data_IF_557419411963
#
_entry.id   IF_557419411963
#
_cell.length_a   1.000
_cell.length_b   1.000
_cell.length_c   1.000
_cell.angle_alpha   90.00
_cell.angle_beta   90.00
_cell.angle_gamma   90.00
#
_symmetry.space_group_name_H-M   'P 1'
#
loop_
_entity.id
_entity.type
_entity.pdbx_description
1 polymer ?
#
# COMPACT_ATOMS: atom_id res chain seq x y z
N UNK A 1 22.46 -7.58 -21.28
CA UNK A 1 21.05 -8.07 -20.61
C UNK A 1 20.19 -7.06 -19.94
N UNK A 2 19.55 -6.02 -20.18
CA UNK A 2 19.33 -5.15 -18.94
C UNK A 2 18.58 -5.30 -18.17
N UNK A 3 18.54 -5.49 -17.06
CA UNK A 3 17.25 -5.57 -16.45
C UNK A 3 16.55 -4.10 -15.79
N UNK A 4 15.37 -4.12 -15.94
CA UNK A 4 14.40 -3.22 -15.54
C UNK A 4 13.46 -2.80 -14.58
N UNK A 5 13.30 -2.52 -13.37
CA UNK A 5 12.49 -3.28 -12.35
C UNK A 5 10.80 -1.94 -12.45
N UNK A 6 10.27 -2.75 -11.91
CA UNK A 6 8.96 -2.57 -12.45
C UNK A 6 7.67 -1.64 -12.18
N UNK A 7 6.84 -1.28 -12.66
CA UNK A 7 5.26 -0.93 -12.78
C UNK A 7 4.15 -1.60 -11.53
N UNK A 8 4.69 -2.55 -11.02
CA UNK A 8 3.89 -3.56 -9.73
C UNK A 8 3.93 -2.26 -8.69
N UNK A 9 4.90 -1.68 -9.09
CA UNK A 9 5.47 -0.78 -7.51
C UNK A 9 4.26 -0.04 -7.52
N UNK A 10 3.52 0.31 -8.66
CA UNK A 10 2.69 1.76 -8.60
C UNK A 10 1.19 1.06 -8.47
N UNK A 11 1.04 -0.79 -8.76
CA UNK A 11 0.04 -1.65 -8.33
C UNK A 11 0.35 -1.85 -6.75
N UNK A 12 0.92 -2.38 -6.29
CA UNK A 12 1.52 -2.78 -5.18
C UNK A 12 1.33 -1.27 -3.75
N UNK A 13 1.94 0.11 -4.51
CA UNK A 13 1.45 1.10 -3.63
C UNK A 13 0.51 1.69 -3.71
N UNK A 14 -0.16 1.35 -4.83
CA UNK A 14 -1.97 1.54 -4.74
C UNK A 14 -2.81 0.25 -3.66
N UNK A 15 -1.94 -0.56 -3.86
CA UNK A 15 -2.72 -1.97 -3.33
C UNK A 15 -2.44 -1.32 -1.40
N UNK A 16 -0.97 -1.37 -1.24
CA UNK A 16 -0.88 -0.63 -0.16
C UNK A 16 -1.46 0.29 0.79
N UNK A 17 -1.64 1.42 -0.26
CA UNK A 17 -2.05 2.60 -0.37
C UNK A 17 -3.79 2.49 0.19
N UNK A 18 -4.32 0.93 -0.32
CA UNK A 18 -5.72 0.95 -0.79
C UNK A 18 -5.53 0.00 0.72
N UNK A 19 -5.02 -0.93 0.99
CA UNK A 19 -4.96 -1.44 2.35
C UNK A 19 -4.50 -0.85 3.89
N UNK A 20 -3.67 0.50 3.28
CA UNK A 20 -3.68 1.48 4.24
C UNK A 20 -4.86 2.25 4.34
N UNK A 21 -5.85 2.92 3.66
CA UNK A 21 -6.97 3.56 3.62
C UNK A 21 -8.13 2.64 3.98
N UNK A 22 -8.05 1.39 4.07
CA UNK A 22 -8.71 0.12 4.24
C UNK A 22 -8.98 -0.40 5.63
N UNK A 23 -7.63 -0.27 6.49
CA UNK A 23 -7.46 -0.67 7.98
C UNK A 23 -7.14 0.57 8.82
N UNK A 24 -7.01 1.80 8.13
CA UNK A 24 -7.32 2.89 8.81
C UNK A 24 -8.50 3.56 8.77
N UNK A 25 -9.95 3.11 7.81
CA UNK A 25 -10.86 3.28 7.91
C UNK A 25 -11.87 2.20 9.56
N UNK A 26 -11.14 1.00 9.07
CA UNK A 26 -12.06 0.57 9.99
C UNK A 26 -11.43 0.84 11.38
N UNK A 27 -10.40 0.82 11.70
CA UNK A 27 -9.58 1.76 13.11
C UNK A 27 -10.53 3.10 12.87
N UNK A 28 -10.85 3.78 12.37
CA UNK A 28 -11.46 5.12 12.18
C UNK A 28 -12.97 4.36 13.30
N UNK A 29 -13.36 3.44 12.59
CA UNK A 29 -15.29 3.34 12.57
C UNK A 29 -14.58 2.52 14.38
N UNK A 30 -13.59 1.78 14.73
CA UNK A 30 -13.54 1.34 15.54
C UNK A 30 -13.74 2.72 17.04
N UNK A 31 -12.49 3.53 16.82
CA UNK A 31 -12.68 4.28 17.46
C UNK A 31 -13.35 5.28 17.50
N UNK A 32 -14.10 5.80 16.50
CA UNK A 32 -15.60 6.36 16.26
C UNK A 32 -16.89 5.60 17.26
N UNK A 33 -16.86 4.68 17.34
CA UNK A 33 -17.23 3.54 18.33
C UNK A 33 -17.04 3.48 19.61
N UNK A 34 -15.75 3.84 19.91
CA UNK A 34 -15.29 4.01 21.60
C UNK A 34 -15.59 5.34 21.73
N UNK A 35 -15.22 6.19 21.31
CA UNK A 35 -16.21 7.76 21.39
C UNK A 35 -17.61 7.86 21.43
N UNK A 36 -17.95 7.28 20.91
CA UNK A 36 -19.62 7.28 20.93
C UNK A 36 -19.49 6.05 22.22
N UNK A 37 -18.90 6.06 23.24
CA UNK A 37 -19.20 5.17 23.86
C UNK A 37 -18.82 5.35 25.54
N UNK A 38 -18.32 6.74 25.86
CA UNK A 38 -18.61 7.30 26.83
C UNK A 38 -19.61 8.37 27.63
N UNK A 39 -21.22 8.33 27.08
CA UNK A 39 -22.12 9.39 27.17
C UNK A 39 -23.08 8.69 28.50
N UNK A 40 -22.68 7.17 28.68
CA UNK A 40 -24.03 6.60 28.76
C UNK A 40 -23.35 6.33 30.69
N UNK A 41 -21.95 6.24 31.30
CA UNK A 41 -21.80 6.40 32.49
C UNK A 41 -21.22 7.41 32.58
N UNK A 42 -22.25 8.21 33.67
CA UNK A 42 -21.81 9.06 34.97
C UNK A 42 -23.10 10.11 35.19
N UNK A 43 -24.03 9.61 35.47
CA UNK A 43 -25.33 10.26 36.23
C UNK A 43 -25.41 9.87 37.54
N UNK A 44 -24.78 11.07 38.75
CA UNK A 44 -25.63 10.74 39.92
C UNK A 44 -24.48 11.51 41.04
N UNK A 45 -24.38 12.30 41.90
CA UNK A 45 -23.33 13.25 42.56
C UNK A 45 -22.97 13.08 44.12
N UNK A 46 -21.78 13.50 44.24
CA UNK A 46 -21.62 13.93 46.03
C UNK A 46 -20.80 12.72 46.50
N UNK A 47 -19.58 12.74 47.12
CA UNK A 47 -19.04 14.02 48.28
C UNK A 47 -17.87 14.31 48.55
N UNK A 48 -16.88 15.52 48.20
CA UNK A 48 -16.22 16.29 49.36
C UNK A 48 -14.95 15.28 49.86
N UNK A 49 -14.04 16.50 49.21
CA UNK A 49 -12.74 16.94 50.11
C UNK A 49 -11.79 15.95 50.48
N UNK A 50 -10.32 16.40 50.61
CA UNK A 50 -9.67 17.13 51.39
C UNK A 50 -8.12 17.40 50.59
N UNK A 51 -7.51 18.74 50.49
CA UNK A 51 -6.29 19.05 50.74
C UNK A 51 -5.33 18.68 49.35
N UNK A 52 -4.81 19.51 48.31
CA UNK A 52 -3.73 20.52 48.22
C UNK A 52 -2.32 20.25 48.59
N UNK A 53 -1.76 20.12 47.69
CA UNK A 53 -0.34 21.30 47.14
C UNK A 53 0.22 21.27 45.41
N UNK A 54 0.09 22.71 45.33
CA UNK A 54 0.12 23.22 43.91
C UNK A 54 2.01 22.68 43.14
N UNK A 55 2.18 23.38 41.64
CA UNK A 55 3.46 23.65 41.53
C UNK A 55 3.83 22.33 40.06
N UNK A 56 3.67 22.22 38.93
CA UNK A 56 4.08 23.14 38.09
C UNK A 56 2.75 23.26 36.83
N UNK A 57 3.07 24.49 36.27
CA UNK A 57 2.34 24.47 34.76
C UNK A 57 2.89 23.66 33.81
N UNK A 58 1.88 23.07 32.96
CA UNK A 58 1.80 22.79 31.50
C UNK A 58 0.36 23.68 31.13
N UNK A 59 0.77 24.41 30.08
CA UNK A 59 -0.69 25.18 29.38
C UNK A 59 -1.25 23.71 28.24
N UNK A 60 -2.35 23.16 28.37
CA UNK A 60 -3.65 22.78 28.15
C UNK A 60 -3.98 23.99 27.44
N UNK A 61 -4.20 24.09 25.83
CA UNK A 61 -4.53 25.27 25.22
C UNK A 61 -3.88 25.86 24.15
N UNK A 62 -4.58 24.28 23.07
CA UNK A 62 -4.48 24.52 21.62
C UNK A 62 -6.26 24.71 21.58
N UNK A 63 -7.33 26.10 21.64
CA UNK A 63 -8.45 26.19 21.36
C UNK A 63 -8.46 25.62 20.11
N UNK A 64 -9.64 25.13 19.89
CA UNK A 64 -10.18 24.72 18.66
C UNK A 64 -10.93 26.27 17.66
N UNK A 65 -10.00 26.96 17.56
CA UNK A 65 -9.68 28.40 16.79
C UNK A 65 -8.90 28.55 15.79
N UNK A 66 -7.93 27.99 15.60
CA UNK A 66 -7.23 27.40 14.58
C UNK A 66 -7.64 26.73 13.31
N UNK A 67 -8.74 26.01 13.55
CA UNK A 67 -9.42 25.26 12.50
C UNK A 67 -10.47 26.40 11.36
N UNK A 68 -10.68 27.46 12.09
CA UNK A 68 -11.91 28.65 11.90
C UNK A 68 -11.25 29.84 10.90
N UNK A 69 -9.70 30.06 11.06
CA UNK A 69 -9.59 31.04 10.19
C UNK A 69 -8.61 30.77 9.09
N UNK A 70 -8.96 29.52 8.31
CA UNK A 70 -8.26 29.14 6.93
C UNK A 70 -9.23 29.19 5.74
N UNK A 71 -10.75 29.48 5.74
CA UNK A 71 -11.79 30.17 5.13
C UNK A 71 -11.93 31.43 5.05
N UNK A 72 -10.99 32.34 4.93
CA UNK A 72 -11.51 33.32 4.03
C UNK A 72 -9.47 33.81 3.08
N UNK A 73 -10.22 33.36 1.64
CA UNK A 73 -9.20 33.65 0.90
C UNK A 73 -10.04 33.47 -0.54
N UNK A 74 -10.12 34.79 -1.09
CA UNK A 74 -11.05 35.32 -2.11
C UNK A 74 -11.12 34.77 -3.00
N UNK A 75 -12.19 34.30 -3.53
CA UNK A 75 -12.52 33.90 -4.78
C UNK A 75 -11.82 35.25 -6.02
N UNK A 76 -10.69 34.17 -6.67
CA UNK A 76 -10.71 34.99 -8.40
C UNK A 76 -11.50 34.16 -9.33
N UNK A 77 -11.33 34.78 -10.03
CA UNK A 77 -12.87 35.37 -11.43
C UNK A 77 -12.77 33.65 -11.72
N UNK A 78 -13.96 33.34 -12.94
CA UNK A 78 -14.51 32.85 -13.74
C UNK A 78 -13.75 32.67 -14.76
N UNK A 79 -12.21 31.90 -15.31
CA UNK A 79 -11.96 31.36 -16.56
C UNK A 79 -11.14 30.13 -16.28
N UNK A 80 -11.96 29.51 -17.47
CA UNK A 80 -12.07 28.23 -18.12
C UNK A 80 -10.65 27.26 -17.84
N UNK A 81 -10.76 26.48 -17.42
CA UNK A 81 -10.26 25.18 -17.28
C UNK A 81 -10.95 23.55 -16.92
N UNK A 82 -11.37 22.95 -17.41
CA UNK A 82 -12.10 21.69 -17.14
C UNK A 82 -11.32 21.12 -16.11
N UNK A 83 -10.83 21.53 -15.57
CA UNK A 83 -9.95 20.45 -14.19
C UNK A 83 -10.83 20.47 -13.10
N UNK A 84 -10.84 18.54 -13.17
CA UNK A 84 -11.87 18.12 -12.54
C UNK A 84 -11.28 18.43 -10.91
N UNK A 85 -12.29 18.97 -9.65
CA UNK A 85 -12.39 19.57 -8.85
C UNK A 85 -11.06 18.62 -7.78
N UNK A 86 -11.30 17.26 -7.78
CA UNK A 86 -9.97 16.43 -7.36
C UNK A 86 -8.65 16.76 -7.88
N UNK A 87 -8.51 16.71 -8.91
CA UNK A 87 -7.02 16.91 -9.34
C UNK A 87 -6.56 18.38 -9.12
N UNK A 88 -7.19 19.24 -8.67
CA UNK A 88 -7.07 20.62 -8.22
C UNK A 88 -6.62 20.84 -6.57
N UNK A 89 -7.28 19.69 -6.15
CA UNK A 89 -7.05 19.15 -4.94
C UNK A 89 -5.89 18.48 -4.18
N UNK A 90 -5.59 17.64 -5.49
CA UNK A 90 -4.59 16.74 -5.57
C UNK A 90 -3.53 17.54 -5.40
N UNK A 91 -2.96 18.35 -6.37
CA UNK A 91 -2.12 19.56 -6.54
C UNK A 91 -1.74 19.90 -5.32
N UNK A 92 -2.98 20.90 -4.35
CA UNK A 92 -2.91 21.50 -3.73
C UNK A 92 -1.79 20.81 -2.56
N UNK A 93 -2.54 19.53 -2.31
CA UNK A 93 -1.58 18.53 -1.65
C UNK A 93 -0.13 18.21 -1.45
N UNK A 94 0.06 18.14 -3.14
CA UNK A 94 1.63 17.94 -3.22
C UNK A 94 2.31 18.98 -2.83
N UNK A 95 1.49 20.08 -3.59
CA UNK A 95 2.43 21.62 -3.14
C UNK A 95 2.86 21.31 -1.42
N UNK A 96 1.46 21.11 -0.80
CA UNK A 96 1.47 21.35 0.50
C UNK A 96 2.41 20.57 1.48
N UNK A 97 2.81 19.33 0.75
CA UNK A 97 3.80 18.05 0.71
C UNK A 97 5.56 18.83 0.81
N UNK A 98 5.56 19.22 -0.63
CA UNK A 98 6.48 19.82 -1.28
C UNK A 98 7.13 20.96 0.22
N UNK A 99 6.00 21.79 0.41
CA UNK A 99 6.74 23.12 1.51
C UNK A 99 6.44 22.64 2.53
N UNK A 100 5.75 21.98 3.33
CA UNK A 100 5.85 21.68 4.34
C UNK A 100 6.46 20.65 4.92
N UNK A 101 7.89 20.25 5.98
CA UNK A 101 8.46 19.38 6.67
C UNK A 101 8.08 18.31 7.63
N UNK A 102 7.03 19.27 8.40
CA UNK A 102 6.34 18.43 9.63
C UNK A 102 5.58 17.27 9.17
N UNK A 103 4.66 18.08 7.60
CA UNK A 103 4.38 17.01 6.72
C UNK A 103 4.45 15.65 6.26
N UNK A 104 6.17 16.05 5.77
CA UNK A 104 6.49 15.03 5.21
C UNK A 104 6.89 13.55 6.09
N UNK A 105 7.63 14.99 7.31
CA UNK A 105 7.91 13.66 8.37
C UNK A 105 6.86 12.97 9.42
N UNK A 106 5.35 13.42 9.10
CA UNK A 106 4.24 12.49 9.42
C UNK A 106 3.47 11.45 8.53
N UNK A 107 4.41 11.83 7.16
CA UNK A 107 3.82 10.47 6.03
C UNK A 107 4.79 9.67 6.14
N UNK A 108 6.21 10.11 6.35
CA UNK A 108 7.02 9.13 6.41
C UNK A 108 7.03 8.14 8.02
N UNK A 109 6.44 8.67 8.99
CA UNK A 109 6.26 8.13 10.11
C UNK A 109 5.06 6.83 10.07
N UNK A 110 4.48 7.41 9.57
CA UNK A 110 3.03 6.54 8.90
C UNK A 110 3.84 5.67 7.94
N UNK A 111 4.11 5.69 6.80
CA UNK A 111 5.01 5.02 5.91
C UNK A 111 5.54 3.80 6.88
N UNK A 112 6.42 4.10 7.34
CA UNK A 112 7.29 3.05 8.37
C UNK A 112 6.67 1.98 9.62
N UNK A 113 5.32 2.63 9.78
CA UNK A 113 4.72 2.00 10.52
C UNK A 113 4.18 1.00 9.83
N UNK A 114 3.16 1.12 8.63
CA UNK A 114 2.87 0.27 7.62
C UNK A 114 3.96 -1.03 7.35
N UNK A 115 4.75 -0.36 6.95
CA UNK A 115 6.08 -1.21 6.20
C UNK A 115 6.36 -2.10 7.58
N UNK A 116 6.74 -1.48 9.16
CA UNK A 116 7.03 -2.22 10.21
C UNK A 116 6.06 -3.46 10.27
N UNK A 117 4.91 -3.14 10.58
CA UNK A 117 3.39 -4.34 10.40
C UNK A 117 4.01 -5.35 8.87
N UNK A 118 3.76 -5.01 7.94
CA UNK A 118 4.09 -5.81 6.41
C UNK A 118 5.48 -6.31 6.52
N UNK A 119 6.83 -6.24 6.97
CA UNK A 119 7.98 -7.39 7.68
C UNK A 119 8.18 -7.25 8.91
N UNK A 120 7.21 -7.34 9.61
CA UNK A 120 7.56 -7.67 11.40
C UNK A 120 8.09 -9.48 11.08
N UNK A 121 7.21 -10.45 10.14
CA UNK A 121 7.80 -11.70 10.44
C UNK A 121 9.26 -11.92 10.10
N UNK A 122 9.30 -11.25 8.77
CA UNK A 122 10.51 -11.15 8.22
C UNK A 122 11.82 -10.54 9.01
N UNK A 123 11.22 -9.52 9.90
CA UNK A 123 12.64 -9.12 10.51
C UNK A 123 12.81 -10.04 12.06
N UNK A 124 11.66 -11.09 12.45
CA UNK A 124 11.35 -12.19 13.07
C UNK A 124 12.61 -13.04 12.70
N UNK A 125 12.36 -13.70 11.52
CA UNK A 125 12.92 -14.84 10.85
C UNK A 125 14.48 -14.16 10.83
N UNK A 126 14.54 -13.15 10.48
CA UNK A 126 15.94 -12.81 10.05
C UNK A 126 17.24 -12.48 11.77
N UNK A 127 15.98 -13.10 12.82
CA UNK A 127 16.23 -12.61 14.12
C UNK A 127 17.50 -11.00 14.75
N UNK A 128 16.60 -9.92 13.49
CA UNK A 128 17.31 -8.65 13.84
C UNK A 128 17.38 -8.08 15.05
N UNK A 129 18.76 -7.24 15.49
CA UNK A 129 18.98 -6.69 16.61
C UNK A 129 18.23 -4.96 16.14
N UNK A 130 18.10 -4.34 16.70
CA UNK A 130 17.69 -2.89 16.64
C UNK A 130 18.43 -1.79 15.87
N UNK A 131 19.51 -2.26 16.01
CA UNK A 131 20.10 -1.30 14.41
C UNK A 131 20.01 -1.89 13.20
N UNK A 132 20.20 -3.55 13.04
CA UNK A 132 19.86 -3.99 12.21
C UNK A 132 18.39 -3.77 11.46
N UNK A 133 17.63 -3.92 12.42
CA UNK A 133 15.92 -3.81 11.55
C UNK A 133 16.12 -2.26 11.59
N UNK A 134 16.43 -1.00 12.36
CA UNK A 134 16.99 0.12 11.19
C UNK A 134 17.25 0.33 10.22
N UNK A 135 17.98 -0.11 10.35
CA UNK A 135 18.82 -0.17 9.14
C UNK A 135 18.21 -0.56 7.70
N UNK A 136 17.42 -1.45 7.82
CA UNK A 136 16.54 -2.73 7.35
C UNK A 136 15.17 -1.90 6.55
N UNK A 137 15.05 -1.04 7.82
CA UNK A 137 13.84 -0.33 7.34
C UNK A 137 14.11 0.65 7.20
N UNK A 138 14.97 1.75 6.80
CA UNK A 138 16.07 2.70 6.03
C UNK A 138 15.63 1.80 4.85
N UNK A 139 16.50 1.04 4.23
CA UNK A 139 16.45 0.88 3.03
C UNK A 139 15.07 0.56 1.99
N UNK A 140 14.38 -0.57 2.91
CA UNK A 140 13.10 -0.27 1.98
C UNK A 140 12.44 1.27 2.15
N UNK A 141 12.26 2.01 3.18
CA UNK A 141 11.59 3.37 3.29
C UNK A 141 12.36 4.14 2.85
N UNK A 142 13.70 3.82 2.13
CA UNK A 142 14.35 4.41 0.51
C UNK A 142 13.59 4.46 -0.44
N UNK A 143 13.09 3.15 -0.98
CA UNK A 143 12.45 2.73 -2.32
C UNK A 143 11.22 3.56 -2.41
N UNK A 144 10.67 3.55 -1.33
CA UNK A 144 8.94 3.01 -1.07
C UNK A 144 8.60 4.90 -0.99
N UNK A 145 9.69 5.61 -0.15
CA UNK A 145 9.55 6.90 -0.99
C UNK A 145 9.81 7.45 -1.83
N UNK A 146 10.17 6.93 -2.78
CA UNK A 146 10.69 7.12 -4.12
C UNK A 146 9.77 6.77 -5.12
N UNK A 147 8.81 6.09 -4.64
CA UNK A 147 7.74 5.47 -5.33
C UNK A 147 5.94 6.33 -4.88
N UNK A 148 6.16 6.19 -3.91
CA UNK A 148 5.19 7.67 -3.55
C UNK A 148 5.54 8.95 -3.85
N UNK A 149 6.38 9.80 -4.31
CA UNK A 149 6.99 10.58 -4.88
C UNK A 149 6.57 10.72 -6.02
N UNK A 150 6.74 9.71 -6.89
CA UNK A 150 6.17 9.27 -8.11
C UNK A 150 5.08 9.19 -8.20
N UNK A 151 4.43 8.39 -7.36
CA UNK A 151 2.91 8.32 -7.77
C UNK A 151 1.82 9.44 -7.30
N UNK A 152 2.13 10.11 -6.57
CA UNK A 152 2.07 11.64 -6.04
C UNK A 152 2.10 12.51 -7.16
N UNK A 153 3.01 12.90 -7.68
CA UNK A 153 3.24 13.57 -9.10
C UNK A 153 2.74 13.05 -10.42
N UNK A 154 2.56 11.91 -10.92
CA UNK A 154 1.71 11.44 -12.03
C UNK A 154 0.25 11.75 -11.36
N UNK A 155 -0.40 11.77 -9.85
CA UNK A 155 -1.50 12.17 -10.23
C UNK A 155 -2.09 13.63 -10.33
N UNK A 156 -0.89 14.85 -10.04
CA UNK A 156 -0.90 15.77 -10.09
C UNK A 156 -1.37 16.76 -11.49
N UNK A 157 -0.84 15.44 -12.63
CA UNK A 157 -1.26 15.82 -13.62
C UNK A 157 -0.41 16.73 -14.60
N UNK A 158 1.00 17.14 -14.08
CA UNK A 158 1.33 18.42 -14.53
C UNK A 158 2.95 18.09 -14.96
N UNK A 159 3.32 16.95 -15.12
CA UNK A 159 4.66 16.37 -16.00
C UNK A 159 4.91 16.51 -16.66
N UNK A 160 6.25 17.16 -16.99
CA UNK A 160 6.97 17.04 -18.51
C UNK A 160 7.51 15.97 -18.57
N UNK A 161 7.47 15.71 -19.82
CA UNK A 161 8.07 13.92 -20.66
C UNK A 161 9.65 14.56 -19.97
N UNK A 162 10.08 15.28 -19.75
CA UNK A 162 11.76 15.07 -18.82
C UNK A 162 11.87 14.82 -17.41
N UNK A 163 9.96 15.38 -16.98
CA UNK A 163 9.81 15.47 -15.41
C UNK A 163 9.91 13.90 -15.18
N UNK A 164 8.32 13.47 -15.88
CA UNK A 164 8.24 12.05 -16.04
C UNK A 164 9.47 11.10 -16.09
N UNK A 165 10.76 11.22 -17.06
CA UNK A 165 11.67 10.48 -17.81
C UNK A 165 12.56 10.74 -16.27
N UNK A 166 12.65 11.46 -15.27
CA UNK A 166 13.60 11.87 -13.99
C UNK A 166 13.30 11.41 -12.88
N UNK A 167 11.47 11.31 -13.04
CA UNK A 167 11.00 10.66 -11.62
C UNK A 167 11.19 8.99 -12.28
N UNK A 168 11.21 8.67 -13.57
CA UNK A 168 11.13 7.18 -13.71
C UNK A 168 13.11 6.57 -12.93
N UNK A 169 13.77 7.40 -13.64
CA UNK A 169 14.98 7.46 -12.86
C UNK A 169 15.60 7.31 -11.57
N UNK A 170 14.98 8.49 -10.77
CA UNK A 170 15.01 8.28 -9.45
C UNK A 170 14.18 7.05 -8.87
N UNK A 171 13.03 6.29 -9.03
CA UNK A 171 12.56 5.52 -9.00
C UNK A 171 13.39 3.54 -9.34
N UNK A 172 13.94 3.92 -10.54
CA UNK A 172 15.00 3.08 -10.38
C UNK A 172 16.10 2.70 -9.85
N UNK A 173 16.86 4.27 -9.85
CA UNK A 173 17.81 4.50 -9.44
C UNK A 173 17.72 3.65 -7.48
N UNK A 174 16.73 4.18 -7.34
CA UNK A 174 16.16 3.66 -5.44
C UNK A 174 15.69 2.57 -5.42
N UNK A 175 15.37 1.51 -6.16
CA UNK A 175 15.05 0.20 -6.44
C UNK A 175 16.76 -0.69 -6.76
N UNK A 176 17.37 -0.25 -7.82
CA UNK A 176 18.52 -0.86 -7.86
C UNK A 176 19.39 -0.44 -6.68
N UNK A 177 19.61 0.86 -6.01
CA UNK A 177 20.63 1.29 -4.64
C UNK A 177 19.89 0.12 -3.33
N UNK A 178 18.77 -0.14 -3.40
CA UNK A 178 18.10 -0.93 -2.20
C UNK A 178 18.60 -2.66 -2.45
N UNK A 179 18.16 -2.99 -4.00
CA UNK A 179 18.58 -3.78 -3.90
C UNK A 179 20.10 -4.48 -3.58
N UNK A 180 21.29 -3.15 -3.84
CA UNK A 180 22.38 -3.87 -3.61
C UNK A 180 22.91 -3.78 -2.69
N UNK A 181 22.58 -2.53 -1.24
CA UNK A 181 22.41 -2.47 0.20
C UNK A 181 21.97 -3.78 0.36
N UNK A 182 20.82 -4.35 0.48
CA UNK A 182 20.26 -5.28 0.72
C UNK A 182 21.06 -6.79 0.41
N UNK A 183 21.97 -7.05 -0.41
CA UNK A 183 22.28 -7.65 -0.72
C UNK A 183 23.55 -7.84 -0.41
N UNK A 184 24.23 -6.63 0.31
CA UNK A 184 25.43 -6.35 1.28
C UNK A 184 25.09 -6.34 2.71
N UNK A 185 23.97 -6.12 3.07
CA UNK A 185 23.46 -6.48 4.44
C UNK A 185 23.25 -7.66 5.04
N UNK A 186 22.38 -8.53 4.15
CA UNK A 186 22.05 -10.18 4.46
C UNK A 186 23.86 -11.06 4.56
N UNK A 187 24.43 -10.22 3.54
CA UNK A 187 25.67 -11.12 4.13
C UNK A 187 26.16 -12.22 3.91
N UNK A 188 24.84 -13.07 2.91
CA UNK A 188 23.92 -14.34 2.65
C UNK A 188 23.03 -14.94 1.80
N UNK A 189 23.76 -15.61 0.76
CA UNK A 189 22.97 -15.86 -0.35
C UNK A 189 21.70 -16.28 -0.17
N UNK A 190 21.54 -17.19 0.71
CA UNK A 190 19.92 -17.68 1.27
C UNK A 190 19.18 -16.66 1.89
N UNK A 191 19.28 -16.10 2.94
CA UNK A 191 19.22 -15.01 3.37
C UNK A 191 18.59 -13.47 2.12
N UNK A 192 19.33 -13.45 1.34
CA UNK A 192 18.69 -12.66 -0.05
C UNK A 192 17.86 -13.26 -0.68
N UNK A 193 18.10 -14.47 -1.16
CA UNK A 193 17.01 -15.37 -1.71
C UNK A 193 15.90 -15.32 -1.35
N UNK A 194 16.05 -15.56 0.19
CA UNK A 194 14.28 -15.27 1.18
C UNK A 194 13.89 -13.98 1.15
N UNK A 195 14.64 -13.20 1.03
CA UNK A 195 14.09 -11.34 1.02
C UNK A 195 13.79 -11.64 -0.45
N UNK A 196 14.39 -12.09 -1.29
CA UNK A 196 13.76 -11.65 -2.63
C UNK A 196 12.34 -12.24 -2.65
N UNK A 197 12.01 -13.59 -2.22
CA UNK A 197 11.00 -14.09 -2.40
C UNK A 197 9.82 -13.40 -1.28
N UNK A 198 10.38 -12.86 -0.28
CA UNK A 198 9.34 -12.30 0.55
C UNK A 198 9.19 -10.88 -0.17
N UNK A 199 9.76 -10.27 -0.58
CA UNK A 199 9.63 -8.87 -1.98
C UNK A 199 8.29 -9.50 -2.91
N UNK A 200 8.65 -10.62 -3.14
CA UNK A 200 8.04 -11.07 -4.46
C UNK A 200 6.45 -11.11 -4.25
N UNK A 201 6.18 -11.82 -2.99
CA UNK A 201 5.25 -12.72 -2.61
C UNK A 201 4.37 -11.44 -1.56
N UNK A 202 4.96 -10.37 -1.58
CA UNK A 202 3.67 -9.53 -0.74
C UNK A 202 2.15 -9.34 -0.91
N UNK A 203 2.29 -9.36 -2.36
CA UNK A 203 0.29 -9.40 -2.42
C UNK A 203 -0.35 -10.26 -2.06
N UNK A 204 0.55 -12.06 -2.60
CA UNK A 204 0.07 -13.29 -2.14
C UNK A 204 0.13 -13.53 -0.56
N UNK A 205 1.26 -12.77 0.12
CA UNK A 205 1.39 -12.74 1.71
C UNK A 205 -0.09 -12.14 2.23
N UNK A 206 -0.59 -10.61 1.50
CA UNK A 206 -1.93 -9.73 1.89
C UNK A 206 -2.94 -11.15 1.60
N UNK A 207 -3.48 -11.79 0.71
CA UNK A 207 -4.43 -12.53 0.19
C UNK A 207 -4.27 -13.76 1.18
N UNK A 208 -3.21 -14.16 1.62
CA UNK A 208 -3.47 -15.36 2.85
C UNK A 208 -3.47 -15.22 4.08
N UNK A 209 -3.02 -13.77 4.41
CA UNK A 209 -3.34 -13.25 5.95
C UNK A 209 -4.97 -12.89 5.80
N UNK A 210 -5.63 -12.23 4.65
CA UNK A 210 -6.95 -12.31 4.94
C UNK A 210 -7.79 -13.66 5.02
N UNK A 211 -7.10 -14.54 4.16
CA UNK A 211 -7.50 -16.13 4.60
C UNK A 211 -7.22 -16.71 5.64
N UNK A 212 -6.36 -16.30 6.50
CA UNK A 212 -6.69 -17.43 7.77
C UNK A 212 -7.25 -16.39 8.53
N UNK A 213 -7.25 -15.30 8.30
CA UNK A 213 -8.13 -14.42 9.27
C UNK A 213 -10.11 -14.78 9.13
N UNK A 214 -10.37 -15.23 8.06
CA UNK A 214 -11.28 -16.14 7.84
C UNK A 214 -11.42 -17.27 8.43
N UNK A 215 -10.28 -18.62 8.58
CA UNK A 215 -10.24 -19.87 8.81
C UNK A 215 -10.49 -19.61 10.71
N UNK A 216 -9.81 -18.92 11.05
CA UNK A 216 -9.23 -18.91 12.56
C UNK A 216 -8.82 -19.86 12.97
N UNK A 217 -8.90 -20.89 13.15
CA UNK A 217 -8.32 -22.09 14.22
C UNK A 217 -8.12 -23.28 12.99
N UNK A 218 -8.49 -23.15 11.99
CA UNK A 218 -8.52 -24.14 10.43
C UNK A 218 -7.42 -23.17 9.78
N UNK A 219 -6.31 -21.85 9.72
CA UNK A 219 -5.08 -21.47 9.37
C UNK A 219 -4.49 -22.43 8.49
N UNK A 220 -3.81 -22.05 7.83
CA UNK A 220 -2.49 -22.80 6.76
C UNK A 220 -1.67 -23.15 8.17
N UNK A 221 -0.73 -24.11 8.41
CA UNK A 221 0.04 -24.60 8.72
C UNK A 221 1.23 -23.99 7.78
N UNK A 222 2.82 -23.76 8.49
CA UNK A 222 3.48 -23.16 8.24
C UNK A 222 4.27 -23.35 6.69
N UNK A 223 4.34 -25.04 6.77
CA UNK A 223 4.45 -25.25 5.57
C UNK A 223 3.54 -25.62 4.53
N UNK A 224 2.46 -25.33 4.64
CA UNK A 224 1.32 -25.18 3.38
C UNK A 224 1.40 -24.01 3.38
N UNK A 225 1.48 -22.74 4.31
CA UNK A 225 1.21 -21.29 3.71
C UNK A 225 2.55 -20.99 2.77
N UNK A 226 3.83 -21.79 2.26
CA UNK A 226 4.73 -21.38 2.38
C UNK A 226 4.55 -22.13 0.88
N UNK A 227 4.36 -23.47 0.67
CA UNK A 227 3.59 -24.27 -0.47
C UNK A 227 3.02 -23.47 -1.32
N UNK A 228 2.04 -22.68 -0.63
CA UNK A 228 0.57 -21.93 -1.63
C UNK A 228 1.43 -20.63 -2.00
N UNK A 229 2.15 -20.08 -1.35
CA UNK A 229 3.21 -18.77 -1.66
C UNK A 229 3.89 -19.24 -2.80
N UNK A 230 4.84 -20.25 -2.90
CA UNK A 230 5.64 -20.98 -4.18
C UNK A 230 4.83 -21.29 -5.36
N UNK A 231 3.61 -22.28 -5.11
CA UNK A 231 2.30 -22.21 -5.79
C UNK A 231 2.09 -20.79 -6.84
N UNK A 232 1.97 -19.75 -6.27
CA UNK A 232 1.56 -18.44 -6.34
C UNK A 232 2.39 -17.72 -7.47
N UNK A 233 3.79 -17.67 -6.65
CA UNK A 233 4.65 -17.05 -7.69
C UNK A 233 4.83 -17.74 -8.89
N UNK A 234 4.95 -19.19 -8.76
CA UNK A 234 5.64 -20.07 -10.25
C UNK A 234 4.05 -19.75 -11.06
N UNK A 235 2.70 -19.85 -10.36
CA UNK A 235 2.14 -19.47 -11.82
C UNK A 235 2.07 -18.14 -12.33
N UNK A 236 2.39 -17.46 -11.44
CA UNK A 236 2.76 -15.74 -11.72
C UNK A 236 3.98 -15.65 -12.65
N UNK A 237 5.04 -16.10 -12.83
CA UNK A 237 6.04 -16.18 -13.25
C UNK A 237 5.96 -16.56 -14.59
N UNK A 238 5.74 -17.78 -14.83
CA UNK A 238 5.41 -19.25 -15.67
C UNK A 238 4.10 -18.91 -16.56
N UNK A 239 2.91 -18.14 -16.11
CA UNK A 239 2.01 -18.07 -17.09
C UNK A 239 2.36 -16.68 -18.47
N UNK A 240 1.49 -17.45 -19.40
CA UNK A 240 1.84 -16.90 -20.72
C UNK A 240 0.52 -15.96 -20.46
N UNK A 241 0.74 -14.69 -20.25
CA UNK A 241 0.03 -13.11 -20.55
C UNK A 241 0.07 -12.48 -21.97
N UNK A 242 -1.16 -12.79 -22.40
CA UNK A 242 -1.28 -11.74 -23.74
C UNK A 242 -1.31 -10.44 -23.33
N UNK A 243 -0.90 -9.98 -22.70
CA UNK A 243 -1.57 -8.42 -21.91
C UNK A 243 0.20 -8.09 -21.82
N UNK A 244 0.05 -6.77 -21.92
CA UNK A 244 1.40 -6.18 -21.14
C UNK A 244 0.91 -5.55 -20.37
N UNK A 245 -0.02 -6.07 -19.84
CA UNK A 245 -0.44 -5.09 -18.65
C UNK A 245 0.28 -6.06 -17.02
N UNK A 246 0.52 -6.87 -17.23
CA UNK A 246 1.26 -8.09 -16.44
C UNK A 246 2.81 -7.81 -16.42
N UNK A 247 3.35 -7.24 -17.69
CA UNK A 247 4.78 -6.91 -17.73
C UNK A 247 5.01 -5.71 -16.88
N UNK A 248 5.40 -5.63 -15.44
CA UNK A 248 5.77 -5.47 -14.70
C UNK A 248 6.86 -4.38 -15.12
N UNK A 249 7.73 -4.79 -15.83
CA UNK A 249 8.82 -3.66 -16.44
C UNK A 249 8.61 -2.50 -17.49
N UNK A 250 7.49 -2.50 -18.06
CA UNK A 250 7.21 -1.75 -18.74
C UNK A 250 6.24 -0.61 -17.98
N UNK A 251 6.86 0.70 -17.88
CA UNK A 251 6.29 1.90 -17.38
C UNK A 251 5.64 2.83 -18.15
N UNK A 252 4.57 2.02 -19.01
CA UNK A 252 3.76 2.97 -20.24
C UNK A 252 2.55 3.17 -19.73
N UNK A 253 1.84 4.45 -19.27
CA UNK A 253 0.96 5.06 -18.94
C UNK A 253 0.12 5.51 -19.67
N UNK A 254 0.50 5.04 -21.19
CA UNK A 254 -0.30 5.78 -22.27
C UNK A 254 -2.06 5.19 -22.00
N UNK A 255 -2.70 5.84 -23.18
CA UNK A 255 -4.33 5.33 -23.42
C UNK A 255 -4.27 4.12 -24.07
N UNK A 256 -3.72 3.77 -25.00
CA UNK A 256 -3.25 2.65 -25.24
C UNK A 256 -2.98 1.20 -24.61
N UNK A 257 -1.98 1.57 -23.56
CA UNK A 257 -1.96 0.49 -22.98
C UNK A 257 -3.28 0.20 -21.60
N UNK A 258 -4.24 1.20 -21.10
CA UNK A 258 -5.57 1.02 -20.59
C UNK A 258 -6.61 1.46 -21.13
N UNK A 259 -6.80 0.92 -22.31
CA UNK A 259 -7.88 0.85 -23.35
C UNK A 259 -8.41 -0.48 -22.62
N UNK A 260 -10.17 0.20 -23.07
CA UNK A 260 -10.80 -1.24 -22.68
C UNK A 260 -10.37 -2.83 -22.93
N UNK A 261 -10.54 -2.89 -24.69
CA UNK A 261 -9.82 -4.12 -25.01
C UNK A 261 -8.50 -4.92 -24.23
N UNK A 262 -7.50 -3.94 -24.19
CA UNK A 262 -6.42 -4.76 -23.43
C UNK A 262 -6.89 -5.05 -22.02
N UNK A 263 -7.19 -3.97 -21.07
CA UNK A 263 -7.96 -4.24 -19.88
C UNK A 263 -8.96 -5.42 -19.83
N UNK A 264 -9.82 -5.70 -20.61
CA UNK A 264 -11.05 -6.82 -20.66
C UNK A 264 -9.57 -8.17 -20.90
N UNK A 265 -8.77 -8.27 -22.01
CA UNK A 265 -8.00 -9.45 -22.22
C UNK A 265 -7.26 -9.49 -20.67
N UNK A 266 -6.46 -8.58 -20.09
CA UNK A 266 -6.15 -8.90 -18.95
C UNK A 266 -6.82 -9.41 -18.31
N UNK A 267 -7.91 -9.04 -17.65
CA UNK A 267 -9.09 -9.70 -16.23
C UNK A 267 -9.14 -10.93 -17.37
N UNK A 268 -9.43 -11.67 -18.46
CA UNK A 268 -9.73 -12.69 -18.63
C UNK A 268 -8.23 -13.72 -18.38
N UNK A 269 -6.98 -13.08 -18.62
CA UNK A 269 -5.73 -13.55 -18.37
C UNK A 269 -5.66 -14.02 -17.16
N UNK A 270 -5.94 -13.18 -16.34
CA UNK A 270 -6.05 -13.13 -14.50
C UNK A 270 -7.02 -14.14 -14.21
N UNK A 271 -8.53 -14.77 -14.68
CA UNK A 271 -9.18 -15.48 -14.28
C UNK A 271 -8.86 -17.30 -14.79
N UNK A 272 -8.02 -16.85 -16.15
CA UNK A 272 -7.07 -18.79 -16.68
C UNK A 272 -6.21 -18.68 -15.42
N UNK A 273 -5.65 -17.87 -14.46
CA UNK A 273 -4.76 -18.43 -14.08
C UNK A 273 -5.22 -18.70 -12.79
N UNK A 274 -6.02 -18.16 -12.52
CA UNK A 274 -6.90 -18.50 -10.89
C UNK A 274 -7.23 -20.05 -11.11
N UNK A 275 -7.97 -20.27 -12.54
CA UNK A 275 -8.35 -21.53 -12.67
C UNK A 275 -7.47 -22.55 -12.26
N UNK A 276 -6.36 -22.13 -13.02
CA UNK A 276 -4.90 -23.21 -12.78
C UNK A 276 -4.49 -23.29 -11.55
N UNK A 277 -4.47 -22.32 -10.64
CA UNK A 277 -4.09 -22.05 -9.32
C UNK A 277 -4.90 -23.01 -8.62
N UNK A 278 -5.83 -22.88 -8.63
CA UNK A 278 -7.67 -23.53 -7.85
C UNK A 278 -7.21 -25.22 -8.31
N UNK A 279 -7.23 -25.55 -9.48
CA UNK A 279 -6.69 -26.96 -9.43
C UNK A 279 -5.61 -27.82 -8.83
N UNK A 280 -4.04 -26.54 -8.52
CA UNK A 280 -3.33 -27.00 -7.54
C UNK A 280 -3.67 -27.00 -6.17
N UNK A 281 -4.33 -25.97 -5.81
CA UNK A 281 -4.79 -25.99 -4.42
C UNK A 281 -5.61 -26.72 -3.63
N UNK A 282 -6.18 -27.66 -5.15
CA UNK A 282 -7.11 -28.80 -3.93
C UNK A 282 -6.66 -29.84 -4.25
N UNK A 283 -4.76 -30.01 -4.31
CA UNK A 283 -4.17 -31.27 -4.19
C UNK A 283 -3.59 -31.08 -2.68
N UNK A 284 -3.39 -29.63 -2.04
CA UNK A 284 -3.08 -29.59 -0.70
C UNK A 284 -3.77 -28.75 0.01
N UNK A 285 -4.75 -28.20 -0.15
CA UNK A 285 -5.50 -27.32 0.89
C UNK A 285 -6.76 -28.36 1.25
N UNK A 286 -6.97 -28.62 2.50
CA UNK A 286 -8.42 -28.93 3.14
C UNK A 286 -9.49 -28.36 2.44
N UNK A 287 -10.59 -29.21 2.53
CA UNK A 287 -11.99 -28.51 1.85
C UNK A 287 -12.54 -27.23 2.37
N UNK A 288 -12.13 -26.86 3.53
CA UNK A 288 -12.55 -25.95 4.53
C UNK A 288 -11.68 -24.83 3.86
N UNK A 289 -10.10 -25.22 3.96
CA UNK A 289 -9.37 -23.62 3.56
C UNK A 289 -9.61 -23.70 1.94
N UNK A 290 -9.87 -24.80 1.06
CA UNK A 290 -10.07 -24.47 -0.25
C UNK A 290 -11.47 -23.67 -0.76
N UNK A 291 -12.05 -23.71 0.17
CA UNK A 291 -13.12 -22.82 0.12
C UNK A 291 -12.89 -21.51 0.71
N UNK A 292 -11.93 -21.48 2.00
CA UNK A 292 -11.56 -19.90 1.85
C UNK A 292 -10.66 -19.60 0.89
N UNK A 293 -9.40 -20.11 0.31
CA UNK A 293 -8.87 -19.80 -0.62
C UNK A 293 -9.64 -19.22 -2.00
N UNK A 294 -10.67 -19.31 -2.37
CA UNK A 294 -11.82 -19.51 -3.36
C UNK A 294 -12.83 -17.91 -2.89
N UNK A 295 -12.56 -17.83 -1.71
CA UNK A 295 -13.14 -16.61 -1.37
C UNK A 295 -12.81 -15.73 -1.49
N UNK A 296 -11.41 -15.60 -0.65
CA UNK A 296 -10.31 -14.75 -0.71
C UNK A 296 -10.04 -14.03 -2.33
N UNK A 297 -9.35 -15.57 -3.24
CA UNK A 297 -9.29 -14.89 -4.76
C UNK A 297 -10.15 -14.32 -5.25
N UNK A 298 -11.48 -14.71 -5.16
CA UNK A 298 -12.91 -13.88 -5.90
C UNK A 298 -12.73 -12.17 -5.24
N UNK A 299 -12.85 -12.31 -3.62
CA UNK A 299 -12.48 -10.83 -3.54
C UNK A 299 -11.29 -10.26 -4.14
N UNK A 300 -10.50 -10.63 -3.99
CA UNK A 300 -9.01 -10.07 -4.42
C UNK A 300 -9.33 -9.97 -6.11
N UNK A 301 -9.86 -10.26 -7.05
CA UNK A 301 -10.29 -10.63 -8.19
C UNK A 301 -11.28 -9.33 -8.47
N UNK A 302 -12.32 -9.39 -7.96
CA UNK A 302 -12.95 -8.76 -8.02
C UNK A 302 -12.40 -6.64 -7.81
N UNK A 303 -11.64 -7.08 -6.66
CA UNK A 303 -11.21 -5.78 -6.21
C UNK A 303 -10.14 -5.58 -7.17
N UNK A 304 -9.27 -5.82 -7.86
CA UNK A 304 -8.19 -5.62 -8.95
C UNK A 304 -9.16 -5.58 -10.57
N UNK A 305 -10.02 -6.28 -10.60
CA UNK A 305 -10.97 -5.85 -11.94
C UNK A 305 -11.54 -4.25 -11.56
N UNK A 306 -11.91 -3.77 -10.57
CA UNK A 306 -12.84 -2.96 -10.30
C UNK A 306 -11.45 -1.90 -10.09
N UNK A 307 -10.32 -1.69 -9.65
CA UNK A 307 -9.04 -0.99 -9.83
C UNK A 307 -8.73 -0.46 -11.57
N UNK A 308 -8.86 -1.42 -12.35
CA UNK A 308 -8.52 -1.83 -13.73
C UNK A 308 -9.68 -0.76 -14.51
N UNK A 309 -10.80 -0.76 -14.46
CA UNK A 309 -11.65 -0.60 -14.92
C UNK A 309 -11.50 0.94 -14.63
N UNK A 310 -11.40 1.76 -13.18
CA UNK A 310 -11.01 3.08 -12.67
C UNK A 310 -9.71 3.46 -13.56
N UNK A 311 -8.66 2.69 -13.82
CA UNK A 311 -7.53 3.42 -14.18
C UNK A 311 -8.05 3.24 -15.67
N UNK A 312 -8.84 2.73 -16.36
CA UNK A 312 -9.32 2.85 -17.56
C UNK A 312 -9.87 3.96 -18.03
N UNK A 313 -11.08 4.04 -16.76
CA UNK A 313 -11.52 5.89 -17.12
C UNK A 313 -10.83 7.18 -16.66
N UNK A 314 -9.92 6.81 -16.33
CA UNK A 314 -9.07 8.00 -15.62
C UNK A 314 -7.81 7.81 -17.04
N UNK A 315 -7.34 6.51 -17.70
CA UNK A 315 -6.06 6.70 -18.41
C UNK A 315 -6.35 6.77 -19.52
N UNK A 316 -7.39 5.35 -20.08
CA UNK A 316 -7.77 5.04 -21.29
C UNK A 316 -8.51 5.69 -22.29
N UNK A 317 -9.29 6.88 -22.25
CA UNK A 317 -9.39 8.14 -22.41
C UNK A 317 -9.89 7.32 -24.21
N UNK A 318 -10.76 7.05 -24.14
CA UNK A 318 -12.34 7.35 -24.95
C UNK A 318 -13.28 6.19 -24.69
#
# INVERSE_FOLDING_TARGET
MKKQIPAIILAITSTILAFSLYSTKQENSRLRKELALPEAISATPERAKSANKSVAETPSGITNQAMAEFVETEAPEAGEDKETSQRRMMRNMVKMMEDNPTMNKIVEASQRGVMGALYSDFIEYLDLNPEETQYFMDLLMYRQMANVNMGMKLMSGELTEEEKSALMEEVKLAGETTKKEMEQFMNDSEDFDEWTFYEETVGERMMLSQMDQMLGDAALSDDTYREVLEIMLDERENFDWSTDLADDEKMDMSPKRFSAENIQQHIADMKAMGEQMDGRMQEILTPEQLAAWRQSGAAMMEMQTAQMQQAQQMLGGE
#
